data_IF_633638645546
#
_entry.id   IF_633638645546
#
_cell.length_a   1.000
_cell.length_b   1.000
_cell.length_c   1.000
_cell.angle_alpha   90.00
_cell.angle_beta   90.00
_cell.angle_gamma   90.00
#
_symmetry.space_group_name_H-M   'P 1'
#
loop_
_entity.id
_entity.type
_entity.pdbx_description
1 polymer ?
#
# COMPACT_ATOMS: atom_id res chain seq x y z
N UNK A 1 -23.06 4.46 -2.62
CA UNK A 1 -24.05 3.08 -3.10
C UNK A 1 -23.77 1.86 -2.13
N UNK A 2 -24.08 1.57 -0.83
CA UNK A 2 -24.14 0.61 -0.32
C UNK A 2 -23.84 -0.50 -0.23
N UNK A 3 -24.47 -1.05 -1.72
CA UNK A 3 -24.27 -2.40 -2.48
C UNK A 3 -23.21 -3.08 -2.52
N UNK A 4 -22.34 -2.62 -2.70
CA UNK A 4 -20.97 -2.86 -3.33
C UNK A 4 -19.91 -3.26 -2.68
N UNK A 5 -19.59 -2.89 -1.34
CA UNK A 5 -19.54 -3.56 -0.41
C UNK A 5 -19.27 -5.40 0.03
N UNK A 6 -18.05 -6.04 -0.04
CA UNK A 6 -18.33 -7.53 0.17
C UNK A 6 -17.84 -7.27 2.17
N UNK A 7 -18.16 -8.03 2.89
CA UNK A 7 -17.27 -7.95 3.84
C UNK A 7 -16.50 -9.08 3.91
N UNK A 8 -16.44 -9.60 2.98
CA UNK A 8 -15.91 -10.90 2.98
C UNK A 8 -14.31 -10.43 2.50
N UNK A 9 -14.06 -8.95 2.08
CA UNK A 9 -12.70 -8.67 1.83
C UNK A 9 -12.17 -7.73 3.07
N UNK A 10 -10.92 -8.59 3.30
CA UNK A 10 -10.19 -8.70 4.42
C UNK A 10 -8.95 -7.61 4.37
N UNK A 11 -8.48 -7.57 3.50
CA UNK A 11 -7.47 -7.16 3.23
C UNK A 11 -7.17 -6.58 1.71
N UNK A 12 -6.52 -5.92 1.13
CA UNK A 12 -6.29 -4.54 -0.02
C UNK A 12 -5.11 -4.62 -0.01
N UNK A 13 -4.16 -5.05 -1.37
CA UNK A 13 -3.06 -3.72 -1.73
C UNK A 13 -3.75 -2.80 -2.76
N UNK A 14 -3.01 -2.23 -2.73
CA UNK A 14 -3.28 -1.31 -3.78
C UNK A 14 -2.17 -0.43 -3.99
N UNK A 15 -1.32 -0.83 -5.76
CA UNK A 15 -0.29 0.35 -5.69
C UNK A 15 -0.78 1.13 -6.96
N UNK A 16 0.14 2.35 -6.35
CA UNK A 16 0.02 3.90 -6.85
C UNK A 16 -1.79 3.92 -7.42
N UNK A 17 -2.45 3.86 -6.47
CA UNK A 17 -4.33 4.47 -6.43
C UNK A 17 -3.79 5.73 -6.67
N UNK A 18 -5.01 6.24 -7.23
CA UNK A 18 -4.96 7.60 -7.80
C UNK A 18 -6.02 7.80 -6.58
N UNK A 19 -5.72 8.21 -4.83
CA UNK A 19 -6.94 8.31 -3.97
C UNK A 19 -7.82 9.46 -4.43
N UNK A 20 -6.86 10.55 -4.79
CA UNK A 20 -7.95 11.73 -4.67
C UNK A 20 -8.71 12.18 -5.56
N UNK A 21 -8.34 11.28 -6.92
CA UNK A 21 -9.25 11.39 -7.55
C UNK A 21 -10.05 10.91 -7.93
N UNK A 22 -10.43 9.32 -7.48
CA UNK A 22 -11.51 8.53 -7.39
C UNK A 22 -12.18 8.36 -6.19
N UNK A 23 -11.60 8.73 -5.06
CA UNK A 23 -12.19 8.71 -3.75
C UNK A 23 -12.69 10.40 -3.41
N UNK A 24 -13.74 10.43 -2.64
CA UNK A 24 -13.97 11.95 -1.36
C UNK A 24 -13.23 11.16 -0.43
N UNK A 25 -12.75 12.57 0.67
CA UNK A 25 -11.89 12.31 1.40
C UNK A 25 -12.95 11.23 2.87
N UNK A 26 -14.31 11.53 2.49
CA UNK A 26 -14.48 10.69 3.76
C UNK A 26 -15.04 9.05 3.12
N UNK A 27 -14.49 8.63 1.93
CA UNK A 27 -14.84 7.55 1.49
C UNK A 27 -14.34 6.54 2.16
N UNK A 28 -12.75 7.03 2.72
CA UNK A 28 -11.46 6.37 3.11
C UNK A 28 -12.18 5.63 4.63
N UNK A 29 -13.35 6.80 5.39
CA UNK A 29 -13.67 6.28 6.62
C UNK A 29 -14.70 5.12 6.86
N UNK A 30 -15.04 4.17 5.47
CA UNK A 30 -15.79 3.53 5.19
C UNK A 30 -15.28 2.08 4.58
N UNK A 31 -13.97 2.06 4.77
CA UNK A 31 -13.14 1.00 4.24
C UNK A 31 -13.19 0.08 5.43
N UNK A 32 -13.74 -1.03 5.43
CA UNK A 32 -13.63 -2.43 6.50
C UNK A 32 -12.48 -3.07 6.17
N UNK A 33 -11.64 -3.56 5.07
CA UNK A 33 -10.67 -3.76 4.68
C UNK A 33 -9.59 -3.48 5.13
N UNK A 34 -8.62 -4.17 5.80
CA UNK A 34 -7.19 -3.24 5.62
C UNK A 34 -6.30 -2.96 4.59
N UNK A 35 -6.12 -1.93 4.62
CA UNK A 35 -5.34 -1.46 3.29
C UNK A 35 -3.69 -1.44 3.58
N UNK A 36 -3.56 -1.57 2.67
CA UNK A 36 -1.84 -1.18 2.25
C UNK A 36 -2.13 -0.42 0.87
N UNK A 37 -1.48 0.57 1.29
CA UNK A 37 -1.06 1.38 0.14
C UNK A 37 0.21 1.49 -0.29
N UNK A 38 0.59 1.24 -1.71
CA UNK A 38 2.45 1.76 -2.08
C UNK A 38 2.37 2.35 -3.17
N UNK A 39 3.04 3.32 -2.76
CA UNK A 39 3.49 4.26 -3.43
C UNK A 39 5.29 4.96 -4.41
N UNK A 40 5.35 5.07 -5.10
CA UNK A 40 6.95 5.20 -5.12
C UNK A 40 7.26 6.59 -4.93
N UNK A 41 8.03 6.92 -4.58
CA UNK A 41 8.67 8.30 -4.27
C UNK A 41 9.14 9.44 -5.65
N UNK A 42 9.27 8.98 -6.54
CA UNK A 42 9.41 9.19 -7.94
C UNK A 42 8.23 9.15 -9.01
N UNK A 43 7.00 9.02 -8.38
CA UNK A 43 5.83 8.16 -9.41
C UNK A 43 5.53 9.81 -9.95
N UNK A 44 5.12 10.18 -11.00
CA UNK A 44 5.18 11.43 -11.31
C UNK A 44 3.82 11.25 -12.30
N UNK A 45 3.25 10.09 -12.24
CA UNK A 45 1.42 9.53 -12.85
C UNK A 45 0.82 10.37 -11.96
N UNK A 46 0.82 8.95 -10.68
CA UNK A 46 -0.05 9.00 -9.52
C UNK A 46 0.91 9.65 -8.43
N UNK A 47 1.45 11.28 -7.87
CA UNK A 47 2.37 11.72 -7.08
C UNK A 47 2.28 11.28 -5.78
N UNK A 48 3.21 10.58 -4.60
CA UNK A 48 2.82 9.86 -3.55
C UNK A 48 2.33 11.37 -2.50
N UNK A 49 2.58 12.65 -2.37
CA UNK A 49 2.35 13.31 -1.76
C UNK A 49 0.61 13.76 -1.79
N UNK A 50 0.18 13.84 -2.94
CA UNK A 50 -1.42 14.23 -2.43
C UNK A 50 -1.83 13.05 -2.95
N UNK A 51 -1.83 12.14 -3.75
CA UNK A 51 -2.69 10.82 -4.02
C UNK A 51 -2.09 9.35 -2.78
N UNK A 52 -1.30 9.64 -1.93
CA UNK A 52 -1.16 8.61 -0.97
C UNK A 52 -0.80 9.06 0.35
N UNK A 53 -0.03 10.39 0.44
CA UNK A 53 0.27 10.65 1.78
C UNK A 53 -0.67 11.38 2.82
N UNK A 54 -1.20 12.54 1.93
CA UNK A 54 -2.06 13.46 2.22
C UNK A 54 -4.09 12.82 2.11
N UNK A 55 -3.89 11.48 1.48
CA UNK A 55 -5.13 11.30 1.76
C UNK A 55 -5.25 10.54 2.86
N UNK A 56 -4.22 9.40 3.49
CA UNK A 56 -3.54 9.06 5.08
C UNK A 56 -3.97 9.73 5.72
N UNK A 57 -3.10 10.85 5.93
CA UNK A 57 -2.95 11.62 6.71
C UNK A 57 -4.37 12.43 7.88
N UNK A 58 -5.28 12.44 6.18
CA UNK A 58 -6.33 13.53 6.51
C UNK A 58 -7.27 12.74 7.51
N UNK A 59 -7.07 11.38 7.07
CA UNK A 59 -8.45 10.45 7.66
C UNK A 59 -7.88 9.76 8.61
N UNK A 60 -6.85 10.33 9.01
CA UNK A 60 -6.13 9.07 9.94
C UNK A 60 -5.87 7.43 9.89
N UNK A 61 -6.00 7.48 8.75
CA UNK A 61 -5.70 5.86 8.48
C UNK A 61 -4.86 5.12 8.90
N UNK A 62 -3.35 5.48 9.33
CA UNK A 62 -2.83 4.86 10.41
C UNK A 62 -3.50 3.86 11.50
N UNK A 63 -4.25 5.07 11.98
CA UNK A 63 -5.15 4.35 13.37
C UNK A 63 -5.91 3.51 13.24
N UNK A 64 -6.50 3.50 11.80
CA UNK A 64 -7.30 2.31 11.76
C UNK A 64 -6.78 1.04 11.01
N UNK A 65 -5.70 0.99 11.40
CA UNK A 65 -4.58 -0.15 10.70
C UNK A 65 -4.34 -0.60 9.25
N UNK A 66 -4.71 0.77 8.21
CA UNK A 66 -4.07 0.99 7.01
C UNK A 66 -2.60 1.36 7.20
N UNK A 67 -2.29 1.07 6.37
CA UNK A 67 -0.39 1.13 6.35
C UNK A 67 -0.10 1.60 4.72
N UNK A 68 0.79 2.55 4.60
CA UNK A 68 1.22 3.25 3.87
C UNK A 68 2.98 3.07 3.40
N UNK A 69 3.33 2.22 2.10
CA UNK A 69 4.63 2.11 2.10
C UNK A 69 4.78 2.73 1.25
N UNK A 70 6.14 3.67 1.12
CA UNK A 70 6.76 4.20 -0.02
C UNK A 70 8.54 3.73 -0.64
N UNK A 71 7.89 3.60 -1.94
CA UNK A 71 9.37 2.69 -2.53
C UNK A 71 10.02 3.87 -3.03
N UNK A 72 11.51 3.92 -2.55
CA UNK A 72 12.34 5.02 -2.68
C UNK A 72 12.87 5.20 -4.03
N UNK A 73 12.65 6.04 -4.75
CA UNK A 73 13.22 5.97 -6.23
C UNK A 73 12.25 5.61 -7.09
N UNK A 74 11.23 5.11 -6.79
CA UNK A 74 10.45 3.70 -8.28
C UNK A 74 9.68 5.07 -8.45
N UNK A 75 9.58 4.88 -9.85
CA UNK A 75 8.58 5.32 -10.76
C UNK A 75 7.26 4.49 -10.81
N UNK A 76 6.45 5.20 -11.26
CA UNK A 76 4.75 4.46 -11.38
C UNK A 76 5.26 3.06 -12.64
N UNK A 77 5.97 2.98 -13.71
CA UNK A 77 6.14 1.95 -14.24
C UNK A 77 7.10 1.01 -13.48
N UNK A 78 8.10 1.25 -12.48
CA UNK A 78 8.95 0.46 -12.48
C UNK A 78 7.75 -0.39 -10.89
N UNK A 79 6.92 -0.01 -10.49
CA UNK A 79 5.66 -0.36 -9.21
C UNK A 79 5.18 -1.74 -10.10
N UNK A 80 4.69 -1.37 -11.12
CA UNK A 80 3.95 -1.99 -12.10
C UNK A 80 4.45 -3.25 -12.95
N UNK A 81 5.58 -3.44 -12.71
CA UNK A 81 6.74 -4.23 -13.88
C UNK A 81 6.32 -5.67 -13.59
N UNK A 82 5.79 -6.16 -13.67
CA UNK A 82 4.95 -7.75 -13.46
C UNK A 82 5.83 -8.46 -15.01
N UNK A 83 6.39 -8.23 -15.79
CA UNK A 83 7.22 -8.60 -16.79
C UNK A 83 8.40 -8.58 -16.65
N UNK A 84 9.36 -9.42 -16.00
CA UNK A 84 10.78 -10.23 -15.62
C UNK A 84 11.48 -9.27 -16.20
N UNK A 85 11.59 -8.34 -15.16
CA UNK A 85 13.58 -8.18 -14.93
C UNK A 85 13.84 -7.60 -13.43
N UNK A 86 14.14 -8.11 -13.15
CA UNK A 86 14.66 -7.81 -11.44
C UNK A 86 13.80 -7.01 -10.58
N UNK A 87 12.15 -6.76 -10.92
CA UNK A 87 11.69 -5.86 -9.74
C UNK A 87 10.57 -6.55 -9.33
N UNK A 88 9.81 -7.98 -9.91
CA UNK A 88 9.21 -8.32 -9.47
C UNK A 88 9.15 -8.86 -7.80
N UNK A 89 10.35 -9.29 -7.88
CA UNK A 89 10.58 -9.58 -6.54
C UNK A 89 10.43 -9.01 -5.32
N UNK A 90 10.52 -7.83 -5.77
CA UNK A 90 10.62 -6.49 -4.78
C UNK A 90 8.52 -6.42 -3.93
N UNK A 91 8.25 -6.33 -4.89
CA UNK A 91 6.67 -6.57 -4.08
C UNK A 91 5.86 -7.46 -3.67
N UNK A 92 6.72 -8.64 -3.90
CA UNK A 92 5.94 -10.17 -4.03
C UNK A 92 6.17 -10.28 -2.12
N UNK A 93 7.21 -10.21 -1.67
CA UNK A 93 7.42 -10.35 0.17
C UNK A 93 6.41 -9.47 0.68
N UNK A 94 6.52 -8.01 0.11
CA UNK A 94 5.73 -7.30 1.03
C UNK A 94 4.23 -7.41 0.83
N UNK A 95 3.99 -7.69 -0.13
CA UNK A 95 2.26 -7.97 -0.37
C UNK A 95 1.76 -9.30 0.58
N UNK A 96 2.91 -10.46 0.53
CA UNK A 96 2.61 -11.75 0.61
C UNK A 96 2.36 -11.71 2.24
N UNK A 97 3.12 -10.77 2.80
CA UNK A 97 3.45 -10.16 4.24
C UNK A 97 2.62 -9.79 4.58
N UNK A 98 1.78 -8.82 4.13
CA UNK A 98 0.34 -7.96 3.96
C UNK A 98 -0.74 -8.73 4.68
N UNK A 99 -0.45 -10.08 3.40
CA UNK A 99 -1.78 -11.00 3.34
C UNK A 99 -1.80 -11.65 4.89
N UNK A 100 -0.60 -12.39 4.26
CA UNK A 100 -0.41 -13.43 5.79
C UNK A 100 -0.75 -12.84 7.21
N UNK A 101 -0.37 -11.79 7.48
CA UNK A 101 -0.91 -11.07 8.70
C UNK A 101 -2.00 -10.71 8.50
N UNK A 102 -2.72 -10.14 7.79
CA UNK A 102 -4.39 -9.61 7.68
C UNK A 102 -4.97 -10.75 7.57
N UNK A 103 -4.54 -11.99 7.12
CA UNK A 103 -5.82 -13.05 6.68
C UNK A 103 -5.14 -14.29 7.51
N UNK A 104 -4.49 -14.38 9.04
CA UNK A 104 -4.16 -14.98 9.97
C UNK A 104 -3.23 -16.05 9.60
N UNK A 105 -2.86 -16.24 8.33
CA UNK A 105 -1.80 -17.01 7.68
C UNK A 105 -0.70 -17.42 8.72
N UNK A 106 -0.43 -18.91 8.77
CA UNK A 106 0.54 -18.67 9.80
C UNK A 106 1.74 -18.66 8.87
N UNK A 107 3.00 -18.50 9.63
CA UNK A 107 4.19 -18.41 9.03
C UNK A 107 4.76 -17.42 8.49
N UNK A 108 5.89 -17.19 7.17
CA UNK A 108 6.70 -15.96 6.64
C UNK A 108 6.30 -15.86 5.45
N UNK A 109 7.09 -14.57 4.77
CA UNK A 109 6.84 -13.26 5.25
C UNK A 109 5.85 -12.81 5.88
N UNK A 110 5.96 -11.77 6.84
CA UNK A 110 4.58 -11.00 7.93
C UNK A 110 5.12 -9.89 7.71
N UNK A 111 4.68 -8.49 7.39
CA UNK A 111 4.43 -7.49 7.42
C UNK A 111 5.03 -6.92 8.02
N UNK A 112 4.46 -6.99 9.70
CA UNK A 112 5.06 -6.44 10.90
C UNK A 112 6.59 -7.19 10.69
N UNK A 113 7.35 -7.78 10.07
CA UNK A 113 9.12 -7.93 10.49
C UNK A 113 9.54 -6.97 9.18
N UNK A 114 8.92 -6.72 8.87
CA UNK A 114 9.82 -5.41 7.65
C UNK A 114 10.88 -6.02 6.82
N UNK A 115 11.70 -5.52 6.41
CA UNK A 115 12.85 -6.39 5.59
C UNK A 115 12.48 -6.91 3.88
N UNK A 116 11.19 -5.79 3.36
CA UNK A 116 10.75 -6.18 2.12
C UNK A 116 11.42 -6.20 1.40
N UNK A 117 12.23 -5.33 0.96
CA UNK A 117 13.03 -4.32 -0.36
C UNK A 117 14.41 -4.88 0.20
N UNK A 118 15.89 -5.05 -1.33
CA UNK A 118 16.86 -5.17 -1.30
C UNK A 118 17.77 -4.34 -0.91
N UNK A 119 18.91 -4.60 -0.78
CA UNK A 119 20.24 -3.52 -0.35
C UNK A 119 20.39 -2.43 -1.68
N UNK A 120 19.63 -2.78 -2.67
CA UNK A 120 19.52 -1.74 -3.60
C UNK A 120 18.33 -0.50 -3.81
N UNK A 121 17.08 -1.10 -2.81
CA UNK A 121 16.00 -0.45 -3.44
C UNK A 121 15.12 -0.28 -1.36
N UNK A 122 14.92 0.92 -1.09
CA UNK A 122 14.24 1.17 0.13
C UNK A 122 12.98 0.97 0.66
N UNK A 123 11.97 0.22 1.15
CA UNK A 123 10.52 0.56 1.23
C UNK A 123 10.69 0.77 2.31
N UNK A 124 9.39 1.76 3.01
CA UNK A 124 9.71 2.35 3.81
C UNK A 124 8.09 2.64 4.32
N UNK A 125 7.91 1.92 5.77
CA UNK A 125 6.31 1.99 6.09
C UNK A 125 6.39 3.80 6.33
N UNK A 126 5.57 4.52 6.13
CA UNK A 126 5.96 5.99 6.80
C UNK A 126 4.21 5.96 8.00
N UNK A 127 3.61 5.31 8.09
CA UNK A 127 1.97 5.08 8.57
C UNK A 127 1.96 6.39 9.42
N UNK A 128 3.31 5.70 10.74
CA UNK A 128 3.39 6.31 11.59
C UNK A 128 4.01 7.51 11.99
N UNK A 129 4.40 8.41 10.44
CA UNK A 129 4.61 9.93 10.78
C UNK A 129 3.63 10.58 10.33
N UNK A 130 2.03 9.52 9.80
CA UNK A 130 1.56 10.73 9.18
C UNK A 130 -0.02 10.86 10.70
#
# INVERSE_FOLDING_TARGET
MAGLADSRVKAVVAVSPPLRLLFEPSSADRIEAKLLLVSGSRDWVVPSVPEAIRPMSETGAAQKGHRLVLVDGADHFSLRSFRGEAQPALMGPLMLGWLNEQLQVPGSPRFSQGGWGDKQIQMVDVSERL
#
